data_IF_156836782599
#
_entry.id   IF_156836782599
#
_cell.length_a   1.000
_cell.length_b   1.000
_cell.length_c   1.000
_cell.angle_alpha   90.00
_cell.angle_beta   90.00
_cell.angle_gamma   90.00
#
_symmetry.space_group_name_H-M   'P 1'
#
loop_
_entity.id
_entity.type
_entity.pdbx_description
1 polymer ?
#
# COMPACT_ATOMS: atom_id res chain seq x y z
N UNK A 1 -7.33 -13.54 -9.58
CA UNK A 1 -8.28 -13.32 -8.72
C UNK A 1 -7.96 -13.03 -6.87
N UNK A 2 -7.47 -13.80 -6.64
CA UNK A 2 -6.97 -13.92 -4.69
C UNK A 2 -6.41 -12.08 -4.40
N UNK A 3 -5.39 -11.66 -5.19
CA UNK A 3 -4.59 -10.38 -4.72
C UNK A 3 -5.84 -9.40 -4.87
N UNK A 4 -7.01 -9.12 -5.61
CA UNK A 4 -8.27 -8.30 -5.96
C UNK A 4 -8.88 -8.26 -4.77
N UNK A 5 -9.43 -9.60 -4.39
CA UNK A 5 -10.16 -10.11 -3.17
C UNK A 5 -9.85 -9.89 -1.81
N UNK A 6 -8.70 -9.94 -1.77
CA UNK A 6 -7.34 -9.48 -0.52
C UNK A 6 -7.95 -7.76 -0.55
N UNK A 7 -7.37 -7.03 -1.37
CA UNK A 7 -7.35 -5.54 -0.96
C UNK A 7 -8.67 -5.26 -1.14
N UNK A 8 -10.01 -5.33 -1.71
CA UNK A 8 -11.32 -5.45 -1.49
C UNK A 8 -11.46 -5.88 0.26
N UNK A 9 -11.09 -6.81 0.60
CA UNK A 9 -11.27 -7.42 1.98
C UNK A 9 -10.99 -6.21 2.98
N UNK A 10 -9.28 -5.83 2.88
CA UNK A 10 -9.20 -4.63 3.75
C UNK A 10 -9.84 -3.33 3.04
N UNK A 11 -10.17 -2.96 2.05
CA UNK A 11 -10.95 -1.66 1.88
C UNK A 11 -12.21 -1.86 2.55
N UNK A 12 -13.04 -2.56 2.76
CA UNK A 12 -14.26 -3.19 3.36
C UNK A 12 -14.05 -3.33 5.19
N UNK A 13 -13.15 -3.58 5.38
CA UNK A 13 -12.61 -3.55 6.82
C UNK A 13 -12.87 -2.60 7.03
N UNK A 14 -11.83 -1.35 6.68
CA UNK A 14 -11.41 0.12 6.44
C UNK A 14 -12.34 0.63 6.86
N UNK A 15 -13.19 0.69 5.67
CA UNK A 15 -14.37 1.25 5.18
C UNK A 15 -15.26 1.18 6.90
N UNK A 16 -15.63 -0.18 7.55
CA UNK A 16 -16.27 -0.49 8.61
C UNK A 16 -16.10 0.02 9.78
N UNK A 17 -14.51 0.26 10.04
CA UNK A 17 -13.68 1.12 11.26
C UNK A 17 -13.87 2.86 10.68
N UNK A 18 -13.75 3.43 9.37
CA UNK A 18 -14.04 4.26 9.26
C UNK A 18 -15.01 5.08 9.62
N UNK A 19 -16.49 4.22 9.18
CA UNK A 19 -17.72 4.13 9.93
C UNK A 19 -18.15 4.21 10.65
N UNK A 20 -17.65 3.28 11.95
CA UNK A 20 -17.83 3.23 13.21
C UNK A 20 -17.38 4.34 14.13
N UNK A 21 -16.38 4.88 13.87
CA UNK A 21 -16.00 5.99 14.19
C UNK A 21 -16.54 6.89 14.07
N UNK A 22 -17.06 7.33 12.82
CA UNK A 22 -18.40 8.45 12.53
C UNK A 22 -18.95 8.31 13.24
N UNK A 23 -20.00 6.93 13.51
CA UNK A 23 -20.98 6.97 14.54
C UNK A 23 -21.14 6.93 15.98
N UNK A 24 -19.38 7.18 16.05
CA UNK A 24 -19.06 7.06 17.74
C UNK A 24 -19.00 8.48 17.85
N UNK A 25 -18.52 9.68 17.07
CA UNK A 25 -18.35 10.80 16.81
C UNK A 25 -19.71 11.87 17.05
N UNK A 26 -20.91 11.18 16.19
CA UNK A 26 -21.82 11.59 16.27
C UNK A 26 -22.70 11.12 17.58
N UNK A 27 -22.17 10.12 18.75
CA UNK A 27 -23.36 9.88 19.68
C UNK A 27 -22.27 10.77 20.63
N UNK A 28 -20.52 10.94 20.72
CA UNK A 28 -20.01 11.83 21.48
C UNK A 28 -20.45 13.62 21.40
N UNK A 29 -20.70 13.51 20.57
CA UNK A 29 -20.71 15.25 19.92
C UNK A 29 -22.34 15.50 19.28
N UNK A 30 -23.19 15.61 19.57
CA UNK A 30 -24.50 15.23 19.18
C UNK A 30 -24.78 16.61 18.60
N UNK A 31 -25.18 16.57 17.31
CA UNK A 31 -25.29 17.57 16.62
C UNK A 31 -26.26 19.03 17.12
N UNK A 32 -25.62 20.33 17.35
CA UNK A 32 -26.69 21.18 17.95
C UNK A 32 -28.33 21.21 17.62
N UNK A 33 -28.87 21.19 18.50
CA UNK A 33 -29.94 21.18 17.93
C UNK A 33 -30.75 22.68 17.80
N UNK A 34 -30.25 22.65 16.55
CA UNK A 34 -30.42 24.14 15.72
C UNK A 34 -31.68 25.00 16.29
N UNK A 35 -32.41 24.83 17.17
CA UNK A 35 -33.36 25.70 18.04
C UNK A 35 -32.99 26.13 19.42
N UNK A 36 -32.22 25.05 19.74
CA UNK A 36 -31.87 25.60 21.28
C UNK A 36 -30.58 26.49 21.75
N UNK A 37 -29.61 26.17 20.66
CA UNK A 37 -28.44 26.93 20.47
C UNK A 37 -28.61 28.56 20.60
N UNK A 38 -28.95 29.10 20.87
CA UNK A 38 -28.73 30.52 20.82
C UNK A 38 -27.84 31.08 22.30
N UNK A 39 -27.40 30.34 22.76
CA UNK A 39 -26.38 30.67 23.47
C UNK A 39 -25.19 31.29 22.74
N UNK A 40 -24.42 32.49 23.96
CA UNK A 40 -23.17 33.03 23.71
C UNK A 40 -22.51 32.84 23.00
N UNK A 41 -21.95 31.61 22.77
CA UNK A 41 -20.56 30.74 21.73
C UNK A 41 -21.12 29.27 20.53
N UNK A 42 -22.28 30.30 19.64
CA UNK A 42 -22.89 28.92 18.84
C UNK A 42 -21.28 28.67 17.98
N UNK A 43 -20.39 29.61 17.78
CA UNK A 43 -19.05 29.19 17.15
C UNK A 43 -17.97 28.06 17.27
N UNK A 44 -18.18 27.40 18.54
CA UNK A 44 -17.00 26.46 19.43
C UNK A 44 -17.29 25.30 19.51
N UNK A 45 -18.68 24.98 19.03
CA UNK A 45 -19.13 23.57 19.21
C UNK A 45 -19.23 23.14 17.53
N UNK A 46 -19.13 24.01 16.72
CA UNK A 46 -19.20 23.83 15.15
C UNK A 46 -17.83 23.69 14.58
N UNK A 47 -16.68 24.57 15.55
CA UNK A 47 -15.32 23.97 15.26
C UNK A 47 -15.13 22.64 16.09
N UNK A 48 -15.32 22.01 16.64
CA UNK A 48 -15.14 20.86 17.37
C UNK A 48 -15.76 20.04 16.83
N UNK A 49 -16.29 19.87 16.26
CA UNK A 49 -17.66 19.13 15.14
C UNK A 49 -16.34 18.64 13.69
N UNK A 50 -16.50 20.34 13.51
CA UNK A 50 -15.51 20.35 12.01
C UNK A 50 -13.88 19.73 12.13
N UNK A 51 -13.39 19.84 13.14
CA UNK A 51 -11.85 19.37 13.48
C UNK A 51 -12.23 17.77 13.67
N UNK A 52 -13.03 17.54 14.65
CA UNK A 52 -13.60 16.11 14.59
C UNK A 52 -13.36 15.48 13.19
N UNK A 53 -14.66 15.71 12.30
CA UNK A 53 -14.14 15.81 10.87
C UNK A 53 -13.24 15.56 9.91
N UNK A 54 -12.22 16.73 10.07
CA UNK A 54 -11.30 16.63 9.66
C UNK A 54 -9.94 15.13 10.14
N UNK A 55 -9.89 15.02 11.07
CA UNK A 55 -9.18 13.81 11.82
C UNK A 55 -9.77 13.12 11.51
N UNK A 56 -11.21 12.69 11.19
CA UNK A 56 -11.58 11.56 10.54
C UNK A 56 -11.12 11.05 9.14
N UNK A 57 -11.26 12.28 8.62
CA UNK A 57 -11.25 11.94 6.94
C UNK A 57 -9.14 12.00 6.92
N UNK A 58 -8.74 12.39 7.49
CA UNK A 58 -7.19 12.32 7.25
C UNK A 58 -6.79 10.63 8.06
N UNK A 59 -7.53 10.38 8.99
CA UNK A 59 -7.53 8.98 9.42
C UNK A 59 -7.91 8.12 8.19
N UNK A 60 -8.98 8.28 7.30
CA UNK A 60 -9.34 7.75 6.36
C UNK A 60 -8.54 7.17 5.24
N UNK A 61 -8.32 8.62 5.17
CA UNK A 61 -6.92 8.85 3.49
C UNK A 61 -5.40 7.91 4.29
N UNK A 62 -5.11 8.33 5.83
CA UNK A 62 -4.18 7.59 5.78
C UNK A 62 -4.12 5.92 5.77
N UNK A 63 -5.19 5.50 6.25
CA UNK A 63 -5.57 4.30 6.63
C UNK A 63 -5.65 3.31 4.64
N UNK A 64 -6.24 3.94 3.71
CA UNK A 64 -6.01 4.07 2.47
C UNK A 64 -4.76 3.85 1.88
N UNK A 65 -4.14 5.00 2.42
CA UNK A 65 -2.38 5.25 1.89
C UNK A 65 -1.96 3.60 2.47
N UNK A 66 -2.10 3.20 3.37
CA UNK A 66 -1.54 2.04 4.14
C UNK A 66 -2.03 0.86 3.58
N UNK A 67 -2.81 0.56 3.05
CA UNK A 67 -3.24 -0.59 2.42
C UNK A 67 -2.86 -0.58 0.94
N UNK A 68 -2.73 0.09 0.03
CA UNK A 68 -2.48 0.93 -0.43
C UNK A 68 -0.33 0.33 -0.90
N UNK A 69 -0.24 0.52 -0.18
CA UNK A 69 1.11 0.44 0.32
C UNK A 69 1.58 -1.01 0.50
N UNK A 70 0.78 -1.30 1.74
CA UNK A 70 1.30 -2.65 1.73
C UNK A 70 0.90 -3.81 0.79
N UNK A 71 -0.37 -3.47 0.08
CA UNK A 71 -0.49 -3.89 -1.24
C UNK A 71 0.45 -4.31 -2.24
N UNK A 72 1.60 -3.22 -2.35
CA UNK A 72 2.48 -3.10 -3.57
C UNK A 72 3.34 -3.77 -3.39
N UNK A 73 3.94 -4.22 -1.91
CA UNK A 73 4.68 -4.93 -1.63
C UNK A 73 4.20 -6.68 -1.27
N UNK A 74 3.30 -7.21 -1.98
CA UNK A 74 2.72 -8.13 -1.73
C UNK A 74 2.97 -9.10 -3.49
N UNK A 75 3.24 -10.58 -2.81
CA UNK A 75 3.22 -11.48 -4.22
C UNK A 75 1.81 -11.47 -4.71
N UNK A 76 1.51 -11.64 -6.02
CA UNK A 76 0.31 -11.37 -6.53
C UNK A 76 -0.27 -12.71 -6.72
N UNK A 77 0.68 -14.17 -6.60
CA UNK A 77 0.20 -15.58 -6.30
C UNK A 77 0.22 -16.14 -5.34
N UNK A 78 0.69 -15.48 -3.97
CA UNK A 78 1.00 -16.02 -2.71
C UNK A 78 0.22 -15.06 -1.67
N UNK A 79 -0.02 -13.90 -2.16
CA UNK A 79 -0.49 -12.57 -1.04
C UNK A 79 0.81 -12.46 0.06
N UNK A 80 1.96 -13.25 0.21
CA UNK A 80 2.67 -13.04 1.34
C UNK A 80 3.91 -11.47 1.10
N UNK A 81 4.37 -11.03 1.74
CA UNK A 81 5.11 -9.76 1.37
C UNK A 81 6.50 -10.30 0.62
N UNK A 82 6.85 -9.59 -0.20
CA UNK A 82 8.28 -9.92 -0.40
C UNK A 82 9.12 -9.57 0.42
N UNK A 83 10.19 -9.88 0.06
CA UNK A 83 11.72 -10.02 0.83
C UNK A 83 12.47 -10.36 0.03
N UNK A 84 13.94 -9.73 0.98
CA UNK A 84 15.36 -10.26 0.22
C UNK A 84 15.12 -8.98 -1.45
N UNK A 85 15.32 -7.61 -0.93
CA UNK A 85 15.72 -6.87 -1.84
C UNK A 85 17.07 -6.89 -2.50
N UNK A 86 17.02 -6.88 -3.49
CA UNK A 86 18.62 -6.96 -4.27
C UNK A 86 18.45 -5.95 -4.89
N UNK A 87 20.14 -5.12 -4.88
CA UNK A 87 19.98 -4.01 -5.80
C UNK A 87 20.91 -4.67 -6.89
N UNK A 88 20.34 -4.20 -8.09
CA UNK A 88 20.81 -3.98 -9.31
C UNK A 88 21.32 -2.75 -10.05
N UNK A 89 22.80 -2.76 -10.69
CA UNK A 89 23.33 -1.47 -11.50
C UNK A 89 24.25 -0.81 -10.03
N UNK A 90 24.79 -0.24 -10.62
CA UNK A 90 25.57 1.24 -10.10
C UNK A 90 25.11 2.47 -10.11
N UNK A 91 25.45 3.07 -9.24
CA UNK A 91 25.32 5.17 -9.46
C UNK A 91 26.16 5.87 -9.81
N UNK A 92 27.46 4.60 -10.62
CA UNK A 92 28.19 5.51 -10.71
C UNK A 92 28.69 5.03 -12.78
N UNK A 93 27.65 4.45 -12.93
CA UNK A 93 27.39 4.07 -14.27
C UNK A 93 25.56 3.98 -14.76
N UNK A 94 24.95 5.03 -14.05
CA UNK A 94 23.61 5.01 -14.74
C UNK A 94 23.45 4.93 -16.11
N UNK A 95 24.30 5.46 -16.85
CA UNK A 95 23.96 5.53 -18.07
C UNK A 95 23.77 3.97 -19.08
N UNK A 96 24.28 2.93 -18.41
CA UNK A 96 24.73 1.47 -18.58
C UNK A 96 23.73 1.18 -18.08
N UNK A 97 23.31 1.30 -16.85
CA UNK A 97 22.13 0.19 -15.93
C UNK A 97 21.97 1.38 -15.16
N UNK A 98 20.77 1.65 -14.88
CA UNK A 98 19.71 2.77 -13.94
C UNK A 98 19.47 1.71 -12.55
N UNK A 99 20.06 1.94 -11.50
CA UNK A 99 20.04 1.23 -10.37
C UNK A 99 18.62 1.24 -9.74
N UNK A 100 18.54 -0.24 -9.78
CA UNK A 100 16.94 -0.47 -9.10
C UNK A 100 17.09 -1.84 -8.32
N UNK A 101 16.26 -1.74 -7.47
CA UNK A 101 15.37 -2.65 -6.79
C UNK A 101 14.95 -4.04 -6.53
N UNK A 102 15.27 -4.69 -6.34
CA UNK A 102 14.21 -6.15 -6.71
C UNK A 102 13.88 -7.06 -5.36
N UNK A 103 12.76 -7.02 -5.92
CA UNK A 103 11.67 -7.29 -4.48
C UNK A 103 11.46 -9.09 -4.69
N UNK A 104 11.91 -10.18 -4.12
CA UNK A 104 11.66 -11.81 -4.86
C UNK A 104 10.66 -12.07 -4.19
N UNK A 105 9.75 -13.14 -4.02
CA UNK A 105 9.13 -13.45 -3.22
C UNK A 105 9.81 -15.15 -3.01
N UNK A 106 9.77 -15.42 -1.41
CA UNK A 106 10.24 -16.19 -0.78
C UNK A 106 9.71 -17.97 -1.29
N UNK A 107 8.76 -18.01 -2.30
CA UNK A 107 8.32 -18.83 -3.19
C UNK A 107 8.89 -18.56 -4.53
N UNK A 108 9.41 -18.14 -4.85
CA UNK A 108 10.12 -18.37 -6.74
C UNK A 108 8.77 -17.56 -7.49
N UNK A 109 7.27 -16.86 -6.97
CA UNK A 109 6.47 -17.24 -7.78
C UNK A 109 7.03 -15.73 -8.58
N UNK A 110 7.24 -14.80 -8.60
CA UNK A 110 7.94 -13.40 -9.49
C UNK A 110 9.01 -12.46 -8.63
N UNK A 111 9.15 -11.17 -9.49
CA UNK A 111 9.98 -10.39 -9.13
C UNK A 111 9.43 -8.92 -9.04
N UNK A 112 9.49 -8.39 -8.21
CA UNK A 112 9.06 -6.61 -8.59
C UNK A 112 10.00 -5.81 -8.13
N UNK A 113 10.48 -5.65 -9.79
CA UNK A 113 11.51 -4.72 -9.78
C UNK A 113 10.74 -3.08 -9.50
N UNK A 114 11.45 -2.29 -8.73
CA UNK A 114 11.68 -0.75 -8.52
C UNK A 114 12.52 -0.15 -8.87
N UNK A 115 12.90 1.00 -9.98
CA UNK A 115 13.62 2.00 -10.05
C UNK A 115 13.71 2.39 -8.81
N UNK A 116 15.24 2.91 -8.65
CA UNK A 116 15.54 3.15 -7.76
C UNK A 116 15.35 5.07 -8.21
N UNK A 117 16.24 5.30 -9.27
CA UNK A 117 16.00 6.82 -10.02
C UNK A 117 14.66 7.07 -11.07
N UNK A 118 13.73 7.69 -10.16
CA UNK A 118 12.97 8.53 -10.86
C UNK A 118 13.30 9.80 -11.27
N UNK A 119 13.33 9.58 -12.72
CA UNK A 119 13.10 11.16 -13.17
C UNK A 119 11.60 11.75 -13.69
N UNK A 120 10.49 11.01 -13.84
CA UNK A 120 9.58 10.89 -13.82
C UNK A 120 8.08 11.37 -12.87
N UNK A 121 8.79 11.24 -11.71
CA UNK A 121 8.17 11.04 -9.95
C UNK A 121 7.07 9.55 -10.45
N UNK A 122 6.66 9.13 -10.97
CA UNK A 122 5.79 7.88 -11.26
C UNK A 122 6.19 6.69 -11.12
N UNK A 123 6.54 5.95 -10.03
CA UNK A 123 6.75 4.71 -9.85
C UNK A 123 5.97 3.30 -10.57
N UNK A 124 6.57 3.03 -11.40
CA UNK A 124 5.86 2.23 -12.03
C UNK A 124 7.00 1.12 -11.56
N UNK A 125 6.74 0.22 -10.14
CA UNK A 125 6.69 -1.07 -10.30
C UNK A 125 6.63 -2.27 -11.26
N UNK A 126 7.49 -2.88 -12.15
CA UNK A 126 7.04 -3.85 -12.96
C UNK A 126 7.33 -5.40 -12.49
N UNK A 127 6.30 -5.98 -12.19
CA UNK A 127 5.98 -7.59 -11.49
C UNK A 127 6.21 -8.65 -12.89
N UNK A 128 7.28 -8.99 -12.89
CA UNK A 128 7.41 -10.46 -13.25
C UNK A 128 7.44 -11.83 -12.89
N UNK A 129 6.06 -12.11 -13.57
CA UNK A 129 6.21 -13.55 -13.32
C UNK A 129 7.12 -14.76 -13.12
N UNK A 130 7.23 -15.53 -12.83
CA UNK A 130 7.78 -16.44 -12.48
C UNK A 130 7.05 -18.16 -12.20
N UNK A 131 7.23 -19.13 -13.37
CA UNK A 131 6.05 -20.42 -12.89
C UNK A 131 6.97 -20.92 -11.81
N UNK A 132 8.47 -21.25 -12.05
CA UNK A 132 8.98 -21.90 -10.78
C UNK A 132 10.17 -21.05 -10.74
N UNK A 133 10.85 -20.46 -9.93
CA UNK A 133 12.16 -19.28 -10.31
C UNK A 133 13.33 -20.60 -9.61
N UNK A 134 13.08 -21.60 -8.76
CA UNK A 134 14.15 -22.56 -8.86
C UNK A 134 14.29 -24.11 -9.80
N UNK A 135 12.95 -23.83 -10.36
CA UNK A 135 13.05 -25.13 -11.62
C UNK A 135 14.01 -24.26 -12.56
N UNK A 136 14.02 -22.93 -12.28
CA UNK A 136 14.75 -22.38 -13.94
C UNK A 136 16.04 -22.31 -13.86
N UNK A 137 16.53 -21.92 -12.25
CA UNK A 137 18.07 -22.25 -11.70
C UNK A 137 18.78 -23.35 -11.54
N UNK A 138 17.70 -24.42 -11.58
CA UNK A 138 18.37 -26.08 -11.41
C UNK A 138 18.49 -26.39 -12.76
N UNK A 139 18.55 -26.11 -13.71
CA UNK A 139 18.04 -25.90 -15.41
C UNK A 139 19.23 -25.55 -15.61
N UNK A 140 19.78 -24.48 -15.35
CA UNK A 140 20.90 -22.99 -16.10
C UNK A 140 21.85 -23.89 -15.21
N UNK A 141 21.77 -24.61 -14.31
CA UNK A 141 23.18 -24.84 -13.62
C UNK A 141 23.24 -26.35 -14.70
N UNK A 142 22.54 -27.09 -14.39
CA UNK A 142 22.39 -28.43 -15.35
C UNK A 142 23.02 -28.41 -16.94
N UNK A 143 22.59 -27.50 -17.21
CA UNK A 143 22.87 -27.04 -18.94
C UNK A 143 24.59 -26.60 -19.00
N UNK A 144 24.92 -25.80 -17.61
CA UNK A 144 26.22 -25.64 -17.33
C UNK A 144 27.50 -26.49 -17.18
N UNK A 145 27.32 -27.44 -16.21
CA UNK A 145 27.69 -28.55 -16.01
C UNK A 145 27.49 -29.52 -17.44
N UNK A 146 26.88 -29.57 -18.49
CA UNK A 146 26.72 -30.37 -19.78
C UNK A 146 27.79 -29.72 -20.37
N UNK A 147 28.88 -28.66 -20.01
CA UNK A 147 29.46 -28.33 -21.10
C UNK A 147 31.31 -28.13 -20.89
#
# INVERSE_FOLDING_TARGET
>A
MRYWAYLIAKLVVAAGVVFGLGLLIDRLLPAPRAFLDRGPFPASHSLIISIALLFQALFAIGLIWLIIWDQRYRCRTCLRRLRMPIQTGSWTHVLLGAPRTEYICTYGHGTLKVAELQITGRQQPDWEPHEDMWKELSSTEDTRRGR
#
